data_IF_501659500967
#
_entry.id   IF_501659500967
#
_cell.length_a   1.000
_cell.length_b   1.000
_cell.length_c   1.000
_cell.angle_alpha   90.00
_cell.angle_beta   90.00
_cell.angle_gamma   90.00
#
_symmetry.space_group_name_H-M   'P 1'
#
loop_
_entity.id
_entity.type
_entity.pdbx_description
1 polymer ?
#
# COMPACT_ATOMS: atom_id res chain seq x y z
N UNK A 1 -10.35 31.49 3.96
CA UNK A 1 -9.09 30.36 2.92
C UNK A 1 -8.64 29.29 3.86
N UNK A 2 -9.03 28.08 3.67
CA UNK A 2 -8.63 26.92 4.25
C UNK A 2 -6.83 26.53 4.29
N UNK A 3 -5.88 26.74 5.44
CA UNK A 3 -4.53 26.96 5.67
C UNK A 3 -4.14 25.71 5.24
N UNK A 4 -4.46 24.67 3.95
CA UNK A 4 -3.68 23.41 3.99
C UNK A 4 -3.09 22.97 3.11
N UNK A 5 -1.51 22.32 3.11
CA UNK A 5 -0.47 21.91 2.33
C UNK A 5 -0.64 21.22 1.04
N UNK A 6 -1.04 21.23 0.24
CA UNK A 6 -1.23 20.18 -1.10
C UNK A 6 -0.19 19.24 -1.03
N UNK A 7 1.06 18.55 0.04
CA UNK A 7 1.80 17.29 -0.15
C UNK A 7 1.63 16.36 0.60
N UNK A 8 1.80 15.21 -0.41
CA UNK A 8 1.06 13.63 -0.14
C UNK A 8 2.34 13.30 0.38
N UNK A 9 2.73 12.76 1.57
CA UNK A 9 3.90 11.57 1.96
C UNK A 9 4.14 10.95 0.66
N UNK A 10 5.41 10.41 0.50
CA UNK A 10 6.13 9.39 -0.76
C UNK A 10 5.35 8.36 -0.42
N UNK A 11 4.66 7.91 -1.38
CA UNK A 11 4.04 6.45 -1.36
C UNK A 11 4.06 5.29 -2.88
N UNK A 12 3.78 4.38 -2.87
CA UNK A 12 3.53 3.44 -3.59
C UNK A 12 2.16 3.03 -4.22
N UNK A 13 1.34 2.79 -5.07
CA UNK A 13 0.28 2.33 -5.15
C UNK A 13 0.38 0.84 -5.83
N UNK A 14 -0.05 -0.25 -5.28
CA UNK A 14 -0.42 -1.41 -5.09
C UNK A 14 -1.36 -2.10 -5.90
N UNK A 15 -1.82 -2.64 -6.97
CA UNK A 15 -2.76 -3.09 -7.62
C UNK A 15 -2.49 -4.74 -8.14
N UNK A 16 -3.22 -5.57 -7.35
CA UNK A 16 -3.41 -6.77 -7.36
C UNK A 16 -4.19 -7.65 -7.66
N UNK A 17 -4.29 -8.67 -8.62
CA UNK A 17 -5.34 -9.39 -9.38
C UNK A 17 -4.61 -11.12 -9.44
N UNK A 18 -5.58 -11.61 -9.00
CA UNK A 18 -5.44 -12.98 -9.19
C UNK A 18 -6.71 -13.65 -9.27
N UNK A 19 -6.94 -14.73 -10.46
CA UNK A 19 -8.43 -15.44 -10.70
C UNK A 19 -8.41 -16.17 -9.53
N UNK A 20 -10.06 -16.30 -9.23
CA UNK A 20 -10.77 -16.77 -7.77
C UNK A 20 -10.90 -15.81 -6.68
N UNK A 21 -10.24 -15.01 -6.80
CA UNK A 21 -9.44 -13.41 -5.79
C UNK A 21 -10.30 -11.97 -6.33
N UNK A 22 -10.87 -11.63 -5.04
CA UNK A 22 -11.46 -10.09 -5.07
C UNK A 22 -9.75 -9.34 -5.21
N UNK A 23 -10.02 -8.68 -6.36
CA UNK A 23 -8.79 -7.55 -6.79
C UNK A 23 -8.32 -6.52 -5.68
N UNK A 24 -7.38 -6.28 -4.94
CA UNK A 24 -6.70 -5.40 -4.29
C UNK A 24 -6.11 -4.34 -4.61
N UNK A 25 -6.67 -2.76 -4.73
CA UNK A 25 -6.15 -1.64 -4.78
C UNK A 25 -5.65 -0.97 -3.44
N UNK A 26 -4.81 -1.16 -3.17
CA UNK A 26 -3.63 -0.46 -2.03
C UNK A 26 -2.56 0.52 -2.14
N UNK A 27 -2.37 0.77 -1.65
CA UNK A 27 -0.71 1.90 -1.31
C UNK A 27 -0.09 1.47 -0.24
N UNK A 28 1.58 2.05 0.01
CA UNK A 28 2.30 1.73 0.91
C UNK A 28 2.81 2.89 1.16
N UNK A 29 3.07 3.59 2.77
CA UNK A 29 3.71 5.28 2.73
C UNK A 29 5.47 5.17 3.55
N UNK A 30 6.32 5.07 3.12
CA UNK A 30 7.06 4.98 3.87
C UNK A 30 7.45 5.58 5.35
N UNK A 31 7.69 5.31 6.39
CA UNK A 31 7.64 5.64 7.87
C UNK A 31 8.55 7.16 7.98
N UNK A 32 9.79 7.14 6.90
CA UNK A 32 10.28 8.45 6.89
C UNK A 32 10.26 9.66 6.84
N UNK A 33 8.99 9.42 5.88
CA UNK A 33 8.56 10.84 4.84
C UNK A 33 7.53 12.09 6.20
N UNK A 34 8.10 13.65 5.85
CA UNK A 34 7.70 14.21 6.65
C UNK A 34 6.43 14.47 6.82
N UNK A 35 5.66 14.29 5.38
CA UNK A 35 4.32 13.99 5.54
C UNK A 35 3.29 13.13 5.77
N UNK A 36 4.11 12.14 6.84
CA UNK A 36 3.07 11.09 7.09
C UNK A 36 2.10 11.28 8.39
N UNK A 37 1.68 12.58 8.83
CA UNK A 37 1.50 12.98 10.40
C UNK A 37 0.59 13.77 9.91
N UNK A 38 0.50 14.38 8.52
CA UNK A 38 0.17 15.43 8.21
C UNK A 38 -0.53 15.32 6.39
N UNK A 39 -0.89 14.53 6.25
CA UNK A 39 -1.53 13.79 5.33
C UNK A 39 -2.88 14.27 4.58
N UNK A 40 -2.78 14.93 3.60
CA UNK A 40 -3.90 16.20 3.24
C UNK A 40 -5.09 15.11 3.12
N UNK A 41 -5.22 14.39 1.90
CA UNK A 41 -6.20 13.36 2.02
C UNK A 41 -6.62 12.11 3.57
N UNK A 42 -5.92 11.81 4.40
CA UNK A 42 -6.43 11.14 5.30
C UNK A 42 -6.26 9.83 5.36
N UNK A 43 -5.28 9.25 4.60
CA UNK A 43 -4.98 7.93 3.47
C UNK A 43 -4.01 6.85 4.08
N UNK A 44 -3.67 7.56 5.27
CA UNK A 44 -2.85 6.87 6.06
C UNK A 44 -3.21 5.99 6.93
N UNK A 45 -3.29 4.76 7.40
CA UNK A 45 -3.31 3.57 7.86
C UNK A 45 -2.24 2.95 8.81
N UNK A 46 -1.50 3.15 9.92
CA UNK A 46 -0.38 2.89 10.20
C UNK A 46 -0.34 1.08 10.26
N UNK A 47 -0.90 0.17 9.22
CA UNK A 47 -0.68 -0.75 8.31
C UNK A 47 -0.33 -0.98 7.56
N UNK A 48 0.04 0.53 6.68
CA UNK A 48 0.58 0.61 5.62
C UNK A 48 1.69 1.50 5.33
N UNK A 49 2.06 1.46 6.76
CA UNK A 49 3.26 2.15 6.74
C UNK A 49 4.71 1.02 7.10
N UNK A 50 5.16 1.36 5.88
CA UNK A 50 6.75 0.32 5.82
C UNK A 50 7.90 1.32 6.09
N UNK A 51 9.15 0.24 6.62
CA UNK A 51 10.16 0.44 6.75
C UNK A 51 11.39 0.02 5.59
N UNK A 52 11.64 1.53 4.90
CA UNK A 52 12.24 0.87 3.95
C UNK A 52 14.22 0.18 4.69
N UNK A 53 14.76 -1.11 4.22
CA UNK A 53 16.04 -1.33 4.55
C UNK A 53 16.86 -1.16 3.85
N UNK A 54 18.01 -0.98 3.86
CA UNK A 54 19.61 -0.86 3.30
C UNK A 54 19.80 -1.91 2.37
N UNK A 55 19.87 -1.98 1.35
CA UNK A 55 20.11 -3.53 0.26
C UNK A 55 21.37 -3.69 0.00
N UNK A 56 21.67 -4.98 0.39
CA UNK A 56 23.22 -4.75 0.42
C UNK A 56 23.28 -6.31 -1.18
N UNK A 57 24.55 -5.45 -1.43
CA UNK A 57 25.29 -6.46 -2.62
C UNK A 57 24.56 -5.84 -3.81
N UNK A 58 23.84 -4.62 -4.34
CA UNK A 58 23.39 -4.20 -5.36
C UNK A 58 23.72 -2.59 -5.21
N UNK A 59 24.29 -2.20 -6.40
CA UNK A 59 25.02 -0.95 -6.64
C UNK A 59 24.14 0.05 -7.37
N UNK A 60 23.06 -0.71 -7.50
CA UNK A 60 21.73 0.37 -8.28
C UNK A 60 20.62 0.59 -7.44
N UNK A 61 20.18 -0.12 -6.42
CA UNK A 61 19.66 -0.23 -5.39
C UNK A 61 19.98 0.33 -4.00
N UNK A 62 19.72 0.68 -3.39
CA UNK A 62 19.86 1.14 -2.30
C UNK A 62 19.13 0.55 -0.89
N UNK A 63 18.03 0.71 -0.78
CA UNK A 63 16.81 -0.01 -0.50
C UNK A 63 16.31 -0.94 -1.08
N UNK A 64 15.41 -1.91 0.12
CA UNK A 64 14.22 -2.82 -0.28
C UNK A 64 13.63 -2.92 0.62
N UNK A 65 12.48 -3.29 0.46
CA UNK A 65 11.25 -3.82 0.95
C UNK A 65 10.53 -4.94 0.75
N UNK A 66 10.32 -5.97 1.56
CA UNK A 66 9.53 -7.02 1.56
C UNK A 66 7.99 -6.72 2.25
N UNK A 67 7.07 -6.35 0.95
CA UNK A 67 5.76 -6.42 1.43
C UNK A 67 4.48 -7.50 0.84
N UNK A 68 4.00 -8.40 1.71
CA UNK A 68 3.44 -9.47 1.90
C UNK A 68 1.93 -8.99 1.16
N UNK A 69 1.19 -9.34 0.33
CA UNK A 69 -0.22 -8.93 -0.33
C UNK A 69 -1.23 -10.47 0.03
N UNK A 70 -1.85 -10.21 0.63
CA UNK A 70 -2.82 -11.09 0.78
C UNK A 70 -4.02 -10.84 0.51
N UNK A 71 -4.75 -11.75 -0.66
CA UNK A 71 -5.94 -11.63 -1.46
C UNK A 71 -7.15 -12.35 -0.72
N UNK A 72 -8.40 -11.91 -0.47
CA UNK A 72 -9.23 -12.85 -0.44
C UNK A 72 -10.36 -13.13 -0.98
N UNK A 73 -10.47 -14.59 -1.16
CA UNK A 73 -11.24 -15.18 -2.39
C UNK A 73 -12.63 -14.73 -2.74
N UNK A 74 -12.56 -14.68 -4.05
CA UNK A 74 -13.71 -14.82 -4.52
C UNK A 74 -14.91 -15.58 -4.38
N UNK A 75 -16.06 -15.05 -3.48
CA UNK A 75 -17.08 -15.73 -3.14
C UNK A 75 -17.50 -16.80 -3.88
N UNK A 76 -17.16 -17.93 -3.91
CA UNK A 76 -18.55 -18.96 -5.11
C UNK A 76 -19.68 -18.76 -4.80
N UNK A 77 -20.27 -18.12 -6.02
CA UNK A 77 -21.94 -18.10 -6.14
C UNK A 77 -22.60 -19.25 -6.09
N UNK A 78 -22.70 -20.66 -4.73
CA UNK A 78 -23.71 -21.11 -4.57
C UNK A 78 -24.83 -21.02 -5.29
N UNK A 79 -25.18 -21.19 -6.43
CA UNK A 79 -26.39 -21.23 -7.07
C UNK A 79 -27.09 -22.21 -6.49
N UNK A 80 -27.63 -22.61 -5.40
CA UNK A 80 -28.50 -23.29 -5.29
C UNK A 80 -29.65 -24.02 -6.40
N UNK A 81 -29.42 -24.91 -7.34
CA UNK A 81 -30.50 -25.10 -8.06
C UNK A 81 -31.34 -26.24 -7.71
N UNK A 82 -32.79 -25.80 -6.64
CA UNK A 82 -33.60 -26.17 -6.44
C UNK A 82 -34.44 -26.30 -7.10
#
# INVERSE_FOLDING_TARGET
MMDRHPFRPAHIHIIATLDGYKPLTTQIFDRKDPYLTNDSVFAVKDSLVVDFVPRKDDPQAGLELNYDVKLVPAETSNVNSA
#
